data_IF_121064693305
#
_entry.id   IF_121064693305
#
_cell.length_a   1.000
_cell.length_b   1.000
_cell.length_c   1.000
_cell.angle_alpha   90.00
_cell.angle_beta   90.00
_cell.angle_gamma   90.00
#
_symmetry.space_group_name_H-M   'P 1'
#
loop_
_entity.id
_entity.type
_entity.pdbx_description
1 polymer ?
#
# COMPACT_ATOMS: atom_id res chain seq x y z
N UNK A 1 -2.04 9.86 -1.90
CA UNK A 1 -0.88 9.41 -2.30
C UNK A 1 0.18 10.42 -1.96
N UNK A 2 -0.31 11.47 -1.96
CA UNK A 2 0.44 12.89 -1.39
C UNK A 2 1.32 12.78 -0.27
N UNK A 3 0.59 12.23 0.55
CA UNK A 3 0.88 12.09 2.32
C UNK A 3 2.19 10.90 2.25
N UNK A 4 2.11 9.28 1.56
CA UNK A 4 3.22 8.64 1.03
C UNK A 4 4.30 8.98 1.05
N UNK A 5 4.31 10.05 -0.15
CA UNK A 5 5.03 10.73 -0.95
C UNK A 5 6.22 11.85 0.22
N UNK A 6 5.23 12.54 0.80
CA UNK A 6 5.89 13.64 1.47
C UNK A 6 6.32 12.71 2.73
N UNK A 7 6.18 11.75 3.24
CA UNK A 7 6.41 10.82 4.54
C UNK A 7 7.80 10.56 3.80
N UNK A 8 7.94 9.77 2.55
CA UNK A 8 9.17 9.36 1.98
C UNK A 8 10.32 10.24 2.03
N UNK A 9 9.63 11.35 1.62
CA UNK A 9 10.70 12.75 1.27
C UNK A 9 10.73 13.08 2.64
N UNK A 10 10.68 13.34 3.76
CA UNK A 10 11.55 13.48 5.00
C UNK A 10 12.47 12.04 5.80
N UNK A 11 12.96 11.77 5.10
CA UNK A 11 13.67 10.63 5.34
C UNK A 11 14.66 10.63 6.93
N UNK A 12 14.40 11.77 7.57
CA UNK A 12 15.37 11.53 8.75
C UNK A 12 14.73 11.81 9.86
N UNK A 13 12.83 11.26 9.97
CA UNK A 13 12.05 11.99 10.98
C UNK A 13 12.23 10.59 11.52
N UNK A 14 12.37 10.56 13.41
CA UNK A 14 12.09 9.73 13.55
C UNK A 14 11.07 8.84 14.14
N UNK A 15 10.89 7.58 13.94
CA UNK A 15 9.27 7.21 14.02
C UNK A 15 9.30 7.16 15.18
N UNK A 16 7.83 7.70 15.96
CA UNK A 16 7.57 7.58 17.18
C UNK A 16 7.83 5.77 18.04
N UNK A 17 7.89 5.69 19.04
CA UNK A 17 7.67 3.94 19.38
C UNK A 17 8.81 3.12 18.85
N UNK A 18 9.92 3.74 17.85
CA UNK A 18 10.94 2.45 18.05
C UNK A 18 10.87 1.81 16.65
N UNK A 19 9.37 1.89 15.80
CA UNK A 19 9.36 1.81 14.57
C UNK A 19 10.03 1.37 13.52
N UNK A 20 10.71 0.66 13.06
CA UNK A 20 11.62 0.83 11.57
C UNK A 20 10.85 1.31 10.68
N UNK A 21 11.45 1.71 9.91
CA UNK A 21 11.14 2.51 8.96
C UNK A 21 10.62 1.44 8.12
N UNK A 22 10.80 0.43 7.38
CA UNK A 22 10.41 -0.32 6.51
C UNK A 22 8.89 -1.10 7.14
N UNK A 23 8.32 -0.95 8.30
CA UNK A 23 7.29 -0.96 8.52
C UNK A 23 6.39 0.15 8.53
N UNK A 24 7.03 1.32 8.70
CA UNK A 24 5.83 2.36 8.61
C UNK A 24 5.56 2.44 6.89
N UNK A 25 6.74 2.28 6.03
CA UNK A 25 6.37 2.08 4.10
C UNK A 25 5.20 1.15 4.53
N UNK A 26 5.30 0.13 4.84
CA UNK A 26 4.90 -1.70 4.74
C UNK A 26 2.58 -0.87 4.94
N UNK A 27 3.03 -0.56 6.27
CA UNK A 27 1.45 -0.32 6.66
C UNK A 27 0.92 0.74 5.52
N UNK A 28 1.70 2.14 4.92
CA UNK A 28 1.22 2.96 4.06
C UNK A 28 0.95 2.42 2.91
N UNK A 29 1.95 1.33 2.73
CA UNK A 29 1.43 0.65 1.50
C UNK A 29 0.22 -0.53 1.46
N UNK A 30 0.14 -0.84 2.46
CA UNK A 30 -0.94 -1.80 2.59
C UNK A 30 -2.55 -0.75 2.81
N UNK A 31 -2.12 0.00 3.10
CA UNK A 31 -3.67 0.91 3.16
C UNK A 31 -4.08 2.02 1.51
N UNK A 32 -2.57 1.83 0.91
CA UNK A 32 -3.07 2.39 -0.35
C UNK A 32 -3.11 0.70 -0.98
N UNK A 33 -2.79 -0.08 -1.18
CA UNK A 33 -3.05 -1.14 -1.88
C UNK A 33 -4.74 -1.67 -1.45
N UNK A 34 -5.42 -1.14 0.13
CA UNK A 34 -7.02 -1.44 0.29
C UNK A 34 -7.58 -0.63 -0.67
N UNK A 35 -7.32 0.63 -0.65
CA UNK A 35 -7.62 1.95 -1.48
C UNK A 35 -8.27 1.71 -2.58
N UNK A 36 -6.75 1.01 -3.50
CA UNK A 36 -6.73 0.93 -4.81
C UNK A 36 -7.59 -0.40 -4.98
N UNK A 37 -7.55 -1.82 -4.35
CA UNK A 37 -9.48 -2.62 -4.34
C UNK A 37 -10.04 -1.92 -4.00
N UNK A 38 -10.74 -1.50 -3.80
CA UNK A 38 -12.02 -0.62 -3.40
C UNK A 38 -11.76 0.53 -4.69
N UNK A 39 -11.23 1.18 -5.44
CA UNK A 39 -11.86 2.05 -6.07
C UNK A 39 -11.16 1.18 -7.62
N UNK A 40 -10.53 0.12 -7.75
CA UNK A 40 -10.57 -0.54 -8.99
C UNK A 40 -12.29 -1.34 -8.97
N UNK A 41 -12.50 -1.70 -7.88
CA UNK A 41 -13.83 -2.25 -7.79
C UNK A 41 -15.28 -1.43 -8.13
N UNK A 42 -14.69 -0.14 -7.96
CA UNK A 42 -16.43 1.09 -8.10
C UNK A 42 -16.24 1.68 -7.26
N UNK A 43 -15.72 1.24 -5.70
CA UNK A 43 -16.39 1.83 -4.28
C UNK A 43 -17.16 1.04 -3.39
N UNK A 44 -17.94 0.36 -3.70
CA UNK A 44 -19.16 -0.12 -2.66
C UNK A 44 -18.07 -1.42 -2.17
N UNK A 45 -17.94 -1.60 -0.69
CA UNK A 45 -17.21 -2.98 -0.38
C UNK A 45 -17.59 -4.12 -0.83
N UNK A 46 -18.77 -4.18 -1.01
CA UNK A 46 -18.76 -5.64 -1.89
C UNK A 46 -18.57 -5.87 -3.72
N UNK A 47 -17.93 -5.07 -3.54
CA UNK A 47 -17.23 -5.19 -5.03
C UNK A 47 -15.87 -5.33 -5.18
N UNK A 48 -15.01 -5.36 -3.53
CA UNK A 48 -13.51 -5.53 -3.58
C UNK A 48 -13.11 -7.26 -3.86
N UNK A 49 -12.91 -8.12 -4.94
CA UNK A 49 -12.95 -9.00 -4.88
C UNK A 49 -11.41 -10.11 -5.20
N UNK A 50 -10.96 -11.00 -5.26
CA UNK A 50 -9.32 -11.06 -5.40
C UNK A 50 -9.15 -11.06 -6.50
N UNK A 51 -9.98 -11.09 -7.34
CA UNK A 51 -9.14 -10.51 -8.98
C UNK A 51 -8.56 -9.12 -8.79
N UNK A 52 -9.06 -8.51 -7.89
CA UNK A 52 -8.36 -6.76 -7.92
C UNK A 52 -7.02 -6.94 -7.40
N UNK A 53 -7.35 -7.86 -6.34
CA UNK A 53 -5.47 -7.91 -6.03
C UNK A 53 -4.05 -7.43 -6.54
N UNK A 54 -3.76 -8.64 -7.65
CA UNK A 54 -2.82 -8.45 -8.30
C UNK A 54 -2.82 -7.07 -8.99
N UNK A 55 -3.62 -6.67 -9.48
CA UNK A 55 -3.86 -5.10 -10.55
C UNK A 55 -3.82 -4.04 -9.49
N UNK A 56 -3.80 -3.93 -8.22
CA UNK A 56 -4.13 -3.19 -7.27
C UNK A 56 -2.52 -3.39 -7.21
N UNK A 57 -1.76 -4.54 -6.39
CA UNK A 57 -0.54 -4.56 -5.92
C UNK A 57 0.51 -4.37 -7.01
N UNK A 58 -0.06 -4.61 -8.05
CA UNK A 58 1.19 -3.83 -9.74
C UNK A 58 0.95 -2.51 -9.34
N UNK A 59 0.02 -1.28 -8.92
CA UNK A 59 -0.13 -0.47 -9.48
C UNK A 59 0.63 0.45 -7.59
N UNK A 60 0.59 -0.61 -6.83
CA UNK A 60 1.35 -0.20 -5.43
C UNK A 60 2.78 0.17 -5.85
N UNK A 61 3.19 -1.60 -6.14
CA UNK A 61 3.95 -1.57 -6.33
C UNK A 61 4.91 -0.29 -7.48
N UNK A 62 4.76 -0.35 -8.67
CA UNK A 62 5.15 0.66 -9.49
C UNK A 62 5.40 2.18 -8.88
N UNK A 63 3.81 2.56 -8.19
CA UNK A 63 4.00 3.78 -7.28
C UNK A 63 5.71 3.72 -6.05
N UNK A 64 5.44 2.76 -5.61
CA UNK A 64 6.84 2.40 -4.85
C UNK A 64 7.81 2.66 -5.44
N UNK A 65 8.13 1.88 -7.16
CA UNK A 65 9.26 2.24 -7.61
C UNK A 65 9.54 3.24 -7.68
N UNK A 66 8.20 4.24 -8.31
CA UNK A 66 8.46 5.55 -8.45
C UNK A 66 9.20 6.62 -7.60
N UNK A 67 8.64 6.32 -6.18
CA UNK A 67 9.02 7.21 -5.22
C UNK A 67 10.72 6.52 -4.98
N UNK A 68 11.55 5.64 -5.14
CA UNK A 68 12.09 4.91 -4.71
C UNK A 68 13.01 5.74 -5.82
N UNK A 69 12.72 5.83 -6.91
CA UNK A 69 13.47 6.67 -7.79
C UNK A 69 13.64 7.98 -7.96
N UNK A 70 12.55 8.46 -7.48
CA UNK A 70 12.78 10.01 -6.81
C UNK A 70 13.72 10.41 -5.86
N UNK A 71 13.36 9.25 -4.69
CA UNK A 71 14.58 9.64 -3.62
C UNK A 71 15.92 9.61 -3.57
N UNK A 72 16.12 8.69 -5.16
CA UNK A 72 17.48 8.67 -5.77
C UNK A 72 18.47 9.87 -5.83
N UNK A 73 17.62 10.36 -6.04
CA UNK A 73 18.00 12.05 -6.62
C UNK A 73 18.33 12.91 -5.27
N UNK A 74 17.68 12.84 -4.30
CA UNK A 74 18.08 13.61 -2.79
C UNK A 74 18.87 13.27 -1.90
N UNK A 75 19.89 14.23 -1.70
CA UNK A 75 21.17 14.26 -1.21
C UNK A 75 21.06 13.65 0.37
N UNK A 76 21.96 12.88 0.37
CA UNK A 76 21.93 12.16 1.73
C UNK A 76 20.90 10.79 2.14
N UNK A 77 20.48 10.75 0.53
CA UNK A 77 19.26 9.68 1.02
C UNK A 77 19.58 8.37 -0.04
N UNK A 78 19.56 7.45 0.37
CA UNK A 78 19.87 6.06 -0.35
C UNK A 78 18.79 5.11 -0.94
N UNK A 79 18.30 4.74 -2.05
CA UNK A 79 17.80 3.90 -2.48
C UNK A 79 17.41 2.68 -1.66
N UNK A 80 17.06 2.00 -1.32
CA UNK A 80 16.52 0.79 -0.54
C UNK A 80 15.79 -0.12 -1.44
N UNK A 81 16.18 -1.13 -1.70
CA UNK A 81 15.79 -2.66 -2.16
C UNK A 81 14.82 -3.06 -1.15
N UNK A 82 15.30 -2.99 0.35
CA UNK A 82 14.61 -3.17 1.02
C UNK A 82 13.13 -2.28 1.50
N UNK A 83 13.37 -1.34 1.16
CA UNK A 83 12.22 -0.44 1.33
C UNK A 83 10.81 -0.71 0.06
N UNK A 84 11.74 -1.13 -1.13
CA UNK A 84 10.34 -0.95 -2.18
C UNK A 84 9.94 -2.64 -1.88
N UNK A 85 10.59 -3.66 -1.37
CA UNK A 85 10.25 -4.80 -0.95
C UNK A 85 9.28 -4.47 0.17
N UNK A 86 9.20 -3.67 1.12
CA UNK A 86 8.01 -3.80 1.58
C UNK A 86 7.15 -2.88 1.31
N UNK A 87 7.13 -2.03 0.28
CA UNK A 87 5.83 -1.12 -0.12
C UNK A 87 5.52 -2.29 -1.22
N UNK A 88 5.79 -3.31 -1.95
CA UNK A 88 5.45 -4.51 -2.90
C UNK A 88 4.59 -5.01 -1.66
N UNK A 89 5.05 -5.93 -0.42
CA UNK A 89 4.24 -6.63 0.58
C UNK A 89 3.20 -6.01 0.49
N UNK A 90 3.52 -4.71 1.56
CA UNK A 90 2.25 -3.94 1.97
C UNK A 90 1.69 -3.99 0.52
N UNK A 91 1.24 -3.52 0.03
CA UNK A 91 0.10 -3.29 -1.15
C UNK A 91 -0.20 -4.55 -1.33
N UNK A 92 0.53 -5.69 -1.33
CA UNK A 92 -0.78 -7.29 -1.40
C UNK A 92 -1.21 -7.40 -0.54
N UNK A 93 -0.55 -7.05 1.21
CA UNK A 93 -1.35 -7.77 2.12
C UNK A 93 -2.16 -6.67 2.17
N UNK A 94 -2.42 -5.11 1.84
CA UNK A 94 -3.46 -4.54 1.48
C UNK A 94 -4.42 -4.50 0.86
N UNK A 95 -4.74 -5.25 -0.34
CA UNK A 95 -5.19 -5.74 -1.63
C UNK A 95 -5.81 -6.40 -0.94
N UNK A 96 -4.85 -7.81 -0.69
CA UNK A 96 -5.55 -9.13 -0.02
C UNK A 96 -6.44 -8.64 0.95
N UNK A 97 -6.15 -7.96 2.15
CA UNK A 97 -7.35 -7.87 3.20
C UNK A 97 -8.56 -7.03 2.72
N UNK A 98 -8.73 -6.08 1.61
CA UNK A 98 -9.57 -5.43 0.90
C UNK A 98 -10.15 -6.52 0.53
N UNK A 99 -9.85 -7.55 -0.16
CA UNK A 99 -10.63 -8.40 -1.02
C UNK A 99 -11.27 -9.34 -0.09
N UNK A 100 -10.52 -9.38 1.30
CA UNK A 100 -11.00 -10.05 2.45
C UNK A 100 -12.10 -9.39 2.89
N UNK A 101 -12.53 -8.25 3.22
CA UNK A 101 -13.38 -7.47 3.39
C UNK A 101 -14.75 -7.76 2.66
N UNK A 102 -14.07 -7.69 1.39
CA UNK A 102 -15.42 -7.73 0.30
C UNK A 102 -16.14 -8.93 0.28
N UNK A 103 -15.14 -9.99 0.51
CA UNK A 103 -16.06 -11.31 0.92
C UNK A 103 -16.82 -11.63 1.54
N UNK A 104 -16.41 -11.11 2.96
CA UNK A 104 -17.04 -10.83 4.21
C UNK A 104 -18.27 -10.55 3.78
N UNK A 105 -18.29 -8.95 2.99
CA UNK A 105 -19.44 -8.19 3.53
C UNK A 105 -20.26 -8.59 2.25
N UNK A 106 -19.63 -9.65 1.05
CA UNK A 106 -20.99 -10.10 0.21
C UNK A 106 -21.58 -11.12 0.84
N UNK A 107 -20.83 -12.11 1.96
CA UNK A 107 -21.57 -13.39 2.65
C UNK A 107 -22.42 -13.23 3.71
N UNK A 108 -22.07 -11.86 4.64
CA UNK A 108 -23.37 -11.15 5.14
C UNK A 108 -24.70 -10.64 4.30
N UNK A 109 -24.68 -9.84 3.57
CA UNK A 109 -25.58 -9.50 2.97
C UNK A 109 -26.41 -11.22 1.97
N UNK A 110 -25.75 -11.59 1.49
CA UNK A 110 -26.47 -13.48 1.28
C UNK A 110 -27.21 -13.90 2.15
N UNK A 111 -26.89 -13.67 3.19
CA UNK A 111 -27.73 -14.20 4.81
C UNK A 111 -29.22 -13.53 4.88
N UNK A 112 -29.26 -12.65 4.48
CA UNK A 112 -30.82 -11.16 4.90
C UNK A 112 -31.33 -11.57 3.52
#
# INVERSE_FOLDING_TARGET
>A
MAATFAASHRSAIAIPFGVPDYVAHALGYAGLGALLVRALGGGPLGSMTRSLIVPAALIGALYGLSDEFHQSFIPGRMASVGDLAADAIGSLGGAAAAAAMGAFVRRMRGRV
#
